data_IF_571258540169
#
_entry.id   IF_571258540169
#
_cell.length_a   1.000
_cell.length_b   1.000
_cell.length_c   1.000
_cell.angle_alpha   90.00
_cell.angle_beta   90.00
_cell.angle_gamma   90.00
#
_symmetry.space_group_name_H-M   'P 1'
#
loop_
_entity.id
_entity.type
_entity.pdbx_description
1 polymer ?
#
# COMPACT_ATOMS: atom_id res chain seq x y z
N UNK A 1 9.41 7.30 -7.48
CA UNK A 1 7.96 6.84 -7.11
C UNK A 1 8.63 5.48 -6.55
N UNK A 2 8.93 5.02 -5.10
CA UNK A 2 9.41 4.07 -5.23
C UNK A 2 8.28 2.63 -4.68
N UNK A 3 8.14 2.29 -5.39
CA UNK A 3 7.15 0.65 -5.66
C UNK A 3 7.76 0.34 -4.98
N UNK A 4 7.22 -0.30 -4.04
CA UNK A 4 7.37 -1.47 -2.92
C UNK A 4 7.23 -2.64 -4.04
N UNK A 5 8.68 -3.68 -3.47
CA UNK A 5 8.56 -4.88 -4.53
C UNK A 5 8.03 -5.79 -3.80
N UNK A 6 7.48 -6.66 -4.27
CA UNK A 6 7.31 -7.88 -3.48
C UNK A 6 8.06 -9.05 -2.70
N UNK A 7 9.48 -8.68 -3.42
CA UNK A 7 10.24 -9.45 -2.67
C UNK A 7 10.74 -8.79 -1.24
N UNK A 8 10.33 -7.15 -1.19
CA UNK A 8 10.52 -6.69 0.01
C UNK A 8 9.68 -6.89 0.98
N UNK A 9 8.22 -6.65 0.54
CA UNK A 9 7.31 -7.13 1.73
C UNK A 9 7.09 -8.67 1.87
N UNK A 10 7.88 -9.85 1.13
CA UNK A 10 8.25 -10.92 1.73
C UNK A 10 8.89 -10.84 2.74
N UNK A 11 10.14 -10.04 2.60
CA UNK A 11 11.16 -10.07 3.60
C UNK A 11 10.73 -9.34 4.84
N UNK A 12 9.61 -8.93 5.07
CA UNK A 12 9.00 -7.87 5.99
C UNK A 12 8.13 -9.28 7.04
N UNK A 13 8.85 -9.16 8.46
CA UNK A 13 7.98 -9.68 9.80
C UNK A 13 6.05 -9.41 9.08
N UNK A 14 5.54 -10.15 9.93
CA UNK A 14 3.97 -10.13 10.30
C UNK A 14 3.25 -8.85 10.74
N UNK A 15 4.11 -8.21 11.46
CA UNK A 15 4.56 -7.25 12.90
C UNK A 15 4.25 -6.47 11.81
N UNK A 16 5.58 -5.75 10.96
CA UNK A 16 5.63 -4.70 10.06
C UNK A 16 4.87 -4.93 9.06
N UNK A 17 4.27 -5.90 8.52
CA UNK A 17 3.27 -5.85 7.63
C UNK A 17 1.92 -5.37 7.84
N UNK A 18 1.54 -6.12 9.06
CA UNK A 18 0.45 -5.37 9.81
C UNK A 18 0.24 -3.91 9.72
N UNK A 19 1.39 -2.91 10.19
CA UNK A 19 1.69 -1.87 10.90
C UNK A 19 1.21 -1.22 9.58
N UNK A 20 2.63 -1.81 8.50
CA UNK A 20 2.65 -0.94 6.83
C UNK A 20 0.79 -1.20 6.11
N UNK A 21 0.13 -2.10 6.65
CA UNK A 21 -1.04 -1.92 5.77
C UNK A 21 -1.54 -1.32 6.45
N UNK A 22 -1.67 -0.35 7.79
CA UNK A 22 -2.71 0.71 8.42
C UNK A 22 -2.51 1.97 8.04
N UNK A 23 -1.04 2.11 7.58
CA UNK A 23 -0.72 2.83 7.41
C UNK A 23 -1.09 3.33 5.03
N UNK A 24 -1.11 2.36 4.85
CA UNK A 24 -1.15 1.94 3.55
C UNK A 24 -2.78 2.55 3.40
N UNK A 25 -3.76 2.15 4.18
CA UNK A 25 -4.79 2.41 4.16
C UNK A 25 -5.48 3.80 4.67
N UNK A 26 -4.80 4.11 5.46
CA UNK A 26 -4.82 6.03 5.57
C UNK A 26 -4.58 6.60 4.51
N UNK A 27 -3.47 6.43 4.07
CA UNK A 27 -2.77 7.01 2.81
C UNK A 27 -3.98 6.94 1.30
N UNK A 28 -4.45 5.64 1.31
CA UNK A 28 -5.31 5.79 0.12
C UNK A 28 -6.67 6.54 0.57
N UNK A 29 -7.28 6.47 2.11
CA UNK A 29 -8.32 7.08 1.97
C UNK A 29 -8.04 9.11 2.39
N UNK A 30 -7.06 9.36 2.34
CA UNK A 30 -6.52 10.57 2.15
C UNK A 30 -5.92 10.81 0.44
N UNK A 31 -5.60 9.56 -0.30
CA UNK A 31 -5.51 10.09 -1.61
C UNK A 31 -6.90 10.01 -2.58
N UNK A 32 -7.73 9.56 -1.99
CA UNK A 32 -9.48 8.74 -2.62
C UNK A 32 -9.98 10.55 -2.44
N UNK A 33 -9.53 11.27 -0.66
CA UNK A 33 -10.63 12.58 -0.77
C UNK A 33 -9.89 13.59 -1.24
N UNK A 34 -8.22 13.81 -1.72
CA UNK A 34 -7.71 14.59 -2.28
C UNK A 34 -7.36 14.14 -4.06
N UNK A 35 -8.67 13.30 -4.52
CA UNK A 35 -8.34 12.83 -5.49
C UNK A 35 -7.86 13.76 -6.83
N UNK A 36 -8.71 15.39 -6.79
CA UNK A 36 -8.46 16.25 -7.84
C UNK A 36 -6.88 16.86 -7.92
N UNK A 37 -6.05 15.77 -6.85
CA UNK A 37 -4.77 17.10 -6.31
C UNK A 37 -3.89 15.63 -6.90
N UNK A 38 -3.81 14.48 -6.43
CA UNK A 38 -3.03 13.68 -6.13
C UNK A 38 -3.11 12.50 -7.15
N UNK A 39 -3.87 12.37 -8.54
CA UNK A 39 -3.86 11.73 -9.66
C UNK A 39 -4.52 10.61 -9.02
N UNK A 40 -4.73 9.62 -10.00
CA UNK A 40 -5.26 8.30 -10.62
C UNK A 40 -4.40 7.16 -10.00
N UNK A 41 -3.24 7.58 -10.37
CA UNK A 41 -2.09 6.85 -10.46
C UNK A 41 -1.29 6.38 -8.65
N UNK A 42 -1.48 7.23 -8.12
CA UNK A 42 -1.30 6.64 -6.50
C UNK A 42 -1.97 6.01 -6.22
N UNK A 43 -3.33 5.89 -6.21
CA UNK A 43 -4.31 5.30 -6.10
C UNK A 43 -4.15 4.07 -6.23
N UNK A 44 -3.99 3.98 -7.31
CA UNK A 44 -3.87 2.54 -8.42
C UNK A 44 -2.25 1.90 -7.57
N UNK A 45 -1.50 2.35 -7.39
CA UNK A 45 0.00 1.92 -6.43
C UNK A 45 -0.47 1.43 -5.22
N UNK A 46 -0.81 2.40 -4.47
CA UNK A 46 -1.44 1.67 -2.88
C UNK A 46 -2.28 0.48 -2.84
N UNK A 47 -3.37 0.61 -3.61
CA UNK A 47 -4.38 -0.60 -4.25
C UNK A 47 -3.16 -1.56 -4.66
N UNK A 48 -2.35 -1.63 -5.45
CA UNK A 48 -1.59 -2.98 -5.69
C UNK A 48 -0.39 -3.50 -4.43
N UNK A 49 -0.13 -2.24 -3.88
CA UNK A 49 0.82 -2.90 -2.94
C UNK A 49 0.08 -3.60 -1.52
N UNK A 50 -1.35 -2.47 -1.12
CA UNK A 50 -2.14 -3.57 -0.39
C UNK A 50 -2.58 -4.96 -0.67
N UNK A 51 -2.79 -5.40 -2.21
CA UNK A 51 -3.19 -6.64 -2.68
C UNK A 51 -2.24 -7.40 -2.36
N UNK A 52 -0.58 -6.81 -2.99
CA UNK A 52 0.23 -8.15 -2.54
C UNK A 52 0.45 -8.47 -1.16
N UNK A 53 0.40 -7.16 -0.09
CA UNK A 53 0.63 -7.51 1.53
C UNK A 53 -0.99 -8.73 1.97
N UNK A 54 -1.76 -8.63 1.35
CA UNK A 54 -2.79 -9.50 1.72
C UNK A 54 -2.64 -10.54 1.20
N UNK A 55 -1.81 -10.75 0.07
CA UNK A 55 -1.65 -12.27 -0.71
C UNK A 55 -0.62 -12.90 -0.15
N UNK A 56 0.35 -12.20 0.75
CA UNK A 56 1.65 -12.50 1.67
C UNK A 56 0.98 -13.17 2.99
N UNK A 57 -0.13 -12.48 3.03
CA UNK A 57 -0.67 -13.29 4.84
C UNK A 57 -2.22 -14.20 4.65
N UNK A 58 -2.32 -14.06 3.24
CA UNK A 58 -3.16 -15.46 3.08
C UNK A 58 -2.59 -16.85 3.36
#
# INVERSE_FOLDING_TARGET
MSTLKFKDIQKMEKNERERKMKELRMELVKSKVNTSKSGSSKIKEIKKIIARILTLNK
#
